data_IF_846377006692
#
_entry.id   IF_846377006692
#
_cell.length_a   1.000
_cell.length_b   1.000
_cell.length_c   1.000
_cell.angle_alpha   90.00
_cell.angle_beta   90.00
_cell.angle_gamma   90.00
#
_symmetry.space_group_name_H-M   'P 1'
#
loop_
_entity.id
_entity.type
_entity.pdbx_description
1 polymer ?
#
# COMPACT_ATOMS: atom_id res chain seq x y z
N UNK A 1 19.80 -12.69 7.63
CA UNK A 1 18.83 -12.04 8.79
C UNK A 1 17.73 -11.73 8.44
N UNK A 2 16.03 -12.30 8.84
CA UNK A 2 14.83 -11.21 8.58
C UNK A 2 14.63 -10.00 9.45
N UNK A 3 13.58 -9.08 8.73
CA UNK A 3 12.76 -8.45 9.43
C UNK A 3 12.58 -9.07 10.58
N UNK A 4 12.08 -7.86 11.80
CA UNK A 4 11.03 -8.56 13.04
C UNK A 4 9.44 -8.41 12.04
N UNK A 5 8.84 -9.34 13.04
CA UNK A 5 7.46 -8.97 12.94
C UNK A 5 6.70 -7.89 13.21
N UNK A 6 5.39 -7.16 12.22
CA UNK A 6 4.96 -6.31 12.27
C UNK A 6 3.90 -6.63 13.60
N UNK A 7 3.55 -5.97 13.91
CA UNK A 7 2.38 -5.88 15.34
C UNK A 7 1.24 -4.79 15.30
N UNK A 8 1.83 -3.89 14.91
CA UNK A 8 1.12 -2.59 14.33
C UNK A 8 1.06 -2.11 12.66
N UNK A 9 0.33 -1.38 12.13
CA UNK A 9 -0.15 -1.06 11.07
C UNK A 9 -0.80 0.39 11.00
N UNK A 10 -0.08 1.51 10.96
CA UNK A 10 -0.73 2.42 10.79
C UNK A 10 -0.54 3.57 9.26
N UNK A 11 -2.37 3.50 8.59
CA UNK A 11 -1.99 4.27 7.41
C UNK A 11 -2.19 5.43 7.31
N UNK A 12 -1.43 6.39 6.58
CA UNK A 12 -2.16 7.65 6.51
C UNK A 12 -2.46 8.11 4.96
N UNK A 13 -3.95 8.85 5.21
CA UNK A 13 -3.86 9.19 4.14
C UNK A 13 -4.31 10.92 3.61
N UNK A 14 -3.60 11.42 2.76
CA UNK A 14 -3.71 12.53 2.48
C UNK A 14 -4.46 12.87 1.16
N UNK A 15 -5.55 13.67 1.21
CA UNK A 15 -6.38 14.03 -0.29
C UNK A 15 -5.68 15.59 -1.15
N UNK A 16 -5.25 14.74 -2.76
CA UNK A 16 -4.66 16.00 -3.46
C UNK A 16 -4.89 15.38 -4.79
N UNK A 17 -4.11 16.45 -5.62
CA UNK A 17 -4.28 15.86 -6.82
C UNK A 17 -2.96 15.41 -7.23
N UNK A 18 -2.78 14.80 -8.04
CA UNK A 18 -1.93 13.97 -8.79
C UNK A 18 -1.33 14.18 -10.10
N UNK A 19 -0.66 14.38 -10.53
CA UNK A 19 -0.51 14.97 -12.46
C UNK A 19 0.43 13.12 -12.71
N UNK A 20 -0.38 12.60 -13.10
CA UNK A 20 -0.10 11.27 -13.49
C UNK A 20 0.89 10.95 -14.49
N UNK A 21 1.99 10.12 -14.27
CA UNK A 21 3.38 10.06 -14.70
C UNK A 21 2.60 8.99 -16.27
N UNK A 22 3.57 9.52 -17.47
CA UNK A 22 2.84 8.95 -18.84
C UNK A 22 3.16 7.47 -18.66
N UNK A 23 2.64 6.89 -20.07
CA UNK A 23 1.99 5.76 -20.49
C UNK A 23 3.45 4.40 -19.45
N UNK A 24 2.83 3.57 -19.04
CA UNK A 24 3.53 2.98 -18.09
C UNK A 24 4.31 2.61 -17.29
N UNK A 25 4.21 4.06 -16.54
CA UNK A 25 5.11 4.07 -14.95
C UNK A 25 4.42 3.55 -14.21
N UNK A 26 4.82 2.83 -13.03
CA UNK A 26 4.50 2.34 -12.00
C UNK A 26 4.80 3.14 -10.66
N UNK A 27 5.41 4.18 -11.11
CA UNK A 27 6.39 4.79 -10.00
C UNK A 27 6.12 6.23 -10.04
N UNK A 28 5.93 7.13 -9.36
CA UNK A 28 5.87 8.67 -9.84
C UNK A 28 6.22 9.59 -8.46
N UNK A 29 7.04 10.63 -9.26
CA UNK A 29 7.89 11.31 -8.42
C UNK A 29 7.12 12.45 -7.52
N UNK A 30 7.78 12.32 -6.05
CA UNK A 30 6.72 12.92 -4.98
C UNK A 30 6.39 14.48 -5.50
N UNK A 31 6.71 14.85 -5.95
CA UNK A 31 6.70 16.89 -7.01
C UNK A 31 5.48 16.55 -7.31
N UNK A 32 4.92 15.63 -8.19
CA UNK A 32 3.73 15.20 -8.95
C UNK A 32 2.61 15.30 -8.42
N UNK A 33 2.33 15.68 -7.29
CA UNK A 33 1.34 15.75 -5.80
C UNK A 33 0.95 16.97 -5.24
N UNK A 34 0.24 17.50 -5.40
CA UNK A 34 0.11 18.78 -4.07
C UNK A 34 -1.33 18.31 -3.29
N UNK A 35 -1.12 18.82 -2.34
CA UNK A 35 -2.17 18.25 -0.87
C UNK A 35 -2.98 19.57 -1.09
N UNK A 36 -4.51 18.82 -0.54
CA UNK A 36 -5.08 20.04 -0.66
C UNK A 36 -5.67 20.17 0.26
N UNK A 37 -5.32 19.28 1.94
CA UNK A 37 -5.25 20.04 3.06
C UNK A 37 -3.75 18.99 3.80
N UNK A 38 -3.93 19.93 4.86
CA UNK A 38 -2.60 19.12 6.00
C UNK A 38 -2.80 18.09 6.74
N UNK A 39 -4.71 17.73 6.61
CA UNK A 39 -5.08 16.89 7.91
C UNK A 39 -5.22 16.02 7.02
N UNK A 40 -4.61 14.84 7.54
CA UNK A 40 -4.76 13.48 6.79
C UNK A 40 -5.64 12.85 7.47
N UNK A 41 -5.99 11.34 6.74
CA UNK A 41 -6.77 10.59 7.60
C UNK A 41 -5.80 9.20 7.96
N UNK A 42 -6.05 8.92 8.79
CA UNK A 42 -4.95 8.00 9.83
C UNK A 42 -5.86 7.01 10.46
N UNK A 43 -5.63 5.85 9.60
CA UNK A 43 -5.90 4.33 10.39
C UNK A 43 -4.87 3.78 11.01
N UNK A 44 -5.09 3.35 12.50
CA UNK A 44 -4.38 2.06 13.32
C UNK A 44 -4.66 0.71 13.36
N UNK A 45 -3.94 -0.18 12.81
CA UNK A 45 -4.54 -1.63 12.85
C UNK A 45 -3.51 -2.41 13.24
N UNK A 46 -4.31 -3.11 14.00
CA UNK A 46 -3.27 -4.12 15.04
C UNK A 46 -3.87 -5.56 14.88
N UNK A 47 -2.94 -6.45 15.01
CA UNK A 47 -2.95 -8.03 13.90
C UNK A 47 -4.21 -8.75 15.11
N UNK A 48 -4.87 -9.75 14.40
CA UNK A 48 -5.59 -10.61 15.33
C UNK A 48 -4.78 -11.41 15.68
N UNK A 49 -5.57 -12.85 15.87
CA UNK A 49 -4.89 -14.17 16.06
C UNK A 49 -3.91 -14.72 15.05
N UNK A 50 -4.69 -14.49 13.80
CA UNK A 50 -3.86 -15.28 12.83
C UNK A 50 -2.35 -14.45 12.00
N UNK A 51 -2.34 -12.95 12.47
CA UNK A 51 -1.75 -11.93 11.94
C UNK A 51 -2.06 -11.16 11.32
N UNK A 52 -3.00 -11.05 10.91
CA UNK A 52 -3.96 -9.87 9.86
C UNK A 52 -4.45 -9.17 10.73
N UNK A 53 -4.14 -7.59 9.62
CA UNK A 53 -4.53 -6.97 10.23
C UNK A 53 -5.79 -5.84 9.99
N UNK A 54 -6.45 -5.38 10.94
CA UNK A 54 -7.63 -4.72 10.69
C UNK A 54 -7.67 -3.42 11.61
N UNK A 55 -8.28 -2.53 11.26
CA UNK A 55 -8.63 -1.44 11.84
C UNK A 55 -8.92 -1.39 13.54
N UNK A 56 -8.63 -0.46 14.55
CA UNK A 56 -9.11 -0.39 15.97
C UNK A 56 -10.71 -0.29 15.82
N UNK A 57 -11.38 -0.66 16.73
CA UNK A 57 -13.09 -0.81 16.86
C UNK A 57 -13.01 0.76 17.00
N UNK A 58 -12.62 1.50 17.71
CA UNK A 58 -12.90 3.34 17.84
C UNK A 58 -12.66 3.96 16.58
N UNK A 59 -11.62 3.70 15.84
CA UNK A 59 -11.64 4.52 14.73
C UNK A 59 -12.62 4.69 13.90
N UNK A 60 -12.24 5.99 12.94
CA UNK A 60 -13.51 6.38 12.26
C UNK A 60 -13.28 5.65 11.13
N UNK A 61 -14.14 5.28 10.27
CA UNK A 61 -14.26 4.22 9.20
C UNK A 61 -13.66 5.12 7.60
N UNK A 62 -12.33 5.09 7.41
CA UNK A 62 -12.04 5.72 6.16
C UNK A 62 -13.58 6.02 4.84
N UNK A 63 -12.88 7.53 4.46
CA UNK A 63 -13.66 7.95 3.57
C UNK A 63 -13.12 8.33 2.27
N UNK A 64 -12.92 7.95 1.47
CA UNK A 64 -12.98 8.07 -0.11
C UNK A 64 -13.67 9.00 -1.11
N UNK A 65 -13.63 10.10 -1.74
CA UNK A 65 -13.80 10.31 -2.85
C UNK A 65 -13.92 9.74 -4.23
N UNK A 66 -14.60 9.06 -4.80
CA UNK A 66 -14.35 8.72 -6.36
C UNK A 66 -14.06 9.14 -7.15
N UNK A 67 -12.86 9.00 -7.69
CA UNK A 67 -11.77 9.63 -8.78
C UNK A 67 -11.06 10.76 -8.02
N UNK A 68 -10.60 10.76 -6.65
CA UNK A 68 -10.31 11.99 -6.11
C UNK A 68 -8.97 11.02 -5.71
N UNK A 69 -7.32 11.51 -6.03
CA UNK A 69 -6.07 10.82 -5.65
C UNK A 69 -5.81 11.39 -3.97
N UNK A 70 -5.37 10.36 -3.12
CA UNK A 70 -4.73 10.28 -1.88
C UNK A 70 -2.98 9.86 -1.72
N UNK A 71 -2.52 10.63 -1.56
CA UNK A 71 -1.55 10.37 -1.04
C UNK A 71 -1.42 8.98 0.22
N UNK A 72 -0.95 7.86 0.16
CA UNK A 72 -0.74 6.93 1.36
C UNK A 72 0.41 6.65 1.77
N UNK A 73 0.55 7.06 2.79
CA UNK A 73 1.84 6.69 3.90
C UNK A 73 1.59 5.06 4.84
N UNK A 74 2.54 4.08 4.51
CA UNK A 74 2.30 3.31 5.63
C UNK A 74 3.27 2.91 7.00
N UNK A 75 3.40 3.02 7.89
CA UNK A 75 4.07 2.88 9.11
C UNK A 75 3.90 1.20 9.28
N UNK A 76 4.93 0.73 9.37
CA UNK A 76 4.82 -0.53 10.53
C UNK A 76 5.65 -0.35 12.15
N UNK A 77 5.47 -1.09 13.04
CA UNK A 77 5.55 -1.04 14.12
C UNK A 77 5.66 -2.54 14.88
N UNK A 78 6.85 -2.71 15.85
CA UNK A 78 6.97 -3.81 16.50
C UNK A 78 5.78 -3.83 17.46
N UNK A 79 5.58 -5.32 19.04
CA UNK A 79 5.07 -4.51 19.81
C UNK A 79 5.39 -4.07 21.19
N UNK A 80 6.81 -3.23 20.75
CA UNK A 80 7.00 -2.08 21.52
C UNK A 80 7.15 -0.67 21.02
N UNK A 81 6.69 -0.60 19.68
CA UNK A 81 6.42 0.61 18.84
C UNK A 81 7.81 1.09 18.41
N UNK A 82 8.42 0.51 18.15
CA UNK A 82 9.94 0.54 17.38
C UNK A 82 9.01 0.71 15.66
N UNK A 83 9.42 1.92 14.48
CA UNK A 83 9.44 1.43 13.72
C UNK A 83 10.30 0.84 13.15
N UNK A 84 9.33 -0.25 11.95
CA UNK A 84 10.16 -1.03 11.34
C UNK A 84 10.38 -0.67 9.76
N UNK A 85 9.85 0.31 9.03
CA UNK A 85 9.68 0.32 7.43
C UNK A 85 11.24 0.41 7.17
N UNK A 86 12.03 0.95 7.70
CA UNK A 86 13.67 0.83 7.49
C UNK A 86 14.21 -0.19 7.46
N UNK A 87 13.68 -1.37 7.86
CA UNK A 87 14.17 -2.44 7.94
C UNK A 87 14.19 -3.39 6.39
N UNK A 88 12.87 -2.87 6.17
CA UNK A 88 12.41 -3.36 4.52
C UNK A 88 13.39 -2.67 3.57
N UNK A 89 13.19 -1.28 3.84
CA UNK A 89 13.98 -0.28 2.76
C UNK A 89 15.27 -0.55 3.09
N UNK A 90 16.50 -1.43 3.40
CA UNK A 90 17.50 -2.17 3.38
C UNK A 90 17.92 -2.30 1.78
N UNK A 91 18.89 -2.16 1.50
CA UNK A 91 19.26 -2.58 -0.36
C UNK A 91 19.39 -4.33 -0.75
N UNK A 92 19.28 -5.01 0.22
CA UNK A 92 19.22 -6.51 -0.23
C UNK A 92 17.74 -6.94 0.73
N UNK A 93 16.81 -5.96 1.17
CA UNK A 93 15.49 -6.03 1.32
C UNK A 93 14.57 -5.23 0.47
N UNK A 94 14.41 -4.68 -0.08
CA UNK A 94 14.01 -3.62 -1.18
C UNK A 94 13.63 -4.79 -2.11
N UNK A 95 14.67 -5.69 -2.80
CA UNK A 95 14.66 -6.75 -3.84
C UNK A 95 13.55 -7.64 -3.23
N UNK A 96 13.26 -7.67 -2.12
CA UNK A 96 12.38 -9.13 -1.61
C UNK A 96 11.05 -8.91 -1.31
N UNK A 97 10.63 -7.63 -1.21
CA UNK A 97 9.63 -6.98 -0.64
C UNK A 97 8.66 -6.24 -1.44
N UNK A 98 7.46 -6.29 -1.59
CA UNK A 98 6.34 -5.25 -2.57
C UNK A 98 5.00 -5.45 -1.73
N UNK A 99 4.84 -4.39 -1.54
CA UNK A 99 2.93 -4.69 -1.53
C UNK A 99 2.26 -4.26 -2.46
N UNK A 100 1.12 -5.09 -2.60
CA UNK A 100 0.51 -5.11 -3.48
C UNK A 100 -1.36 -4.56 -2.68
N UNK A 101 -1.86 -4.09 -4.07
CA UNK A 101 -3.01 -3.51 -2.90
C UNK A 101 -4.26 -3.84 -4.48
N UNK A 102 -5.53 -4.43 -3.54
CA UNK A 102 -6.39 -4.38 -4.30
C UNK A 102 -7.99 -3.92 -3.29
N UNK A 103 -9.19 -3.68 -4.18
CA UNK A 103 -10.25 -2.95 -3.83
C UNK A 103 -11.45 -4.61 -3.60
N UNK A 104 -11.87 -4.60 -2.26
CA UNK A 104 -12.36 -5.83 -2.19
C UNK A 104 -13.38 -5.44 -2.03
N UNK A 105 -14.90 -6.63 -2.22
CA UNK A 105 -16.23 -6.02 -2.19
C UNK A 105 -16.60 -7.85 -1.96
N UNK A 106 -17.35 -8.48 -0.49
CA UNK A 106 -17.61 -9.76 -0.67
C UNK A 106 -16.62 -10.40 -0.74
N UNK A 107 -15.43 -9.96 -0.21
CA UNK A 107 -14.48 -10.79 -0.55
C UNK A 107 -13.46 -11.09 -1.83
N UNK A 108 -14.06 -10.46 -3.28
CA UNK A 108 -13.88 -11.10 -4.14
C UNK A 108 -13.34 -9.35 -4.51
N UNK A 109 -12.36 -9.74 -5.54
CA UNK A 109 -11.34 -8.22 -5.98
C UNK A 109 -12.20 -7.89 -7.22
N UNK A 110 -12.25 -6.35 -7.83
CA UNK A 110 -12.71 -5.89 -7.90
C UNK A 110 -11.81 -5.14 -9.08
N UNK A 111 -12.16 -5.61 -10.22
CA UNK A 111 -11.29 -5.51 -11.13
C UNK A 111 -10.94 -3.85 -11.67
N UNK A 112 -10.20 -3.10 -11.98
CA UNK A 112 -9.35 -1.96 -11.76
C UNK A 112 -10.35 -0.85 -11.43
N UNK A 113 -10.79 -1.62 -9.28
CA UNK A 113 -11.34 -0.84 -8.34
C UNK A 113 -10.93 0.48 -8.29
N UNK A 114 -9.43 0.68 -8.06
CA UNK A 114 -8.47 1.48 -8.04
C UNK A 114 -7.27 1.68 -8.82
N UNK A 115 -6.53 2.75 -8.92
CA UNK A 115 -5.63 3.15 -9.47
C UNK A 115 -4.19 3.57 -8.29
N UNK A 116 -3.41 3.11 -8.71
CA UNK A 116 -2.03 3.32 -7.84
C UNK A 116 -0.67 3.45 -8.43
N UNK A 117 0.10 4.73 -7.69
CA UNK A 117 1.41 4.14 -8.22
C UNK A 117 2.35 4.45 -7.03
N UNK A 118 3.64 3.93 -7.49
CA UNK A 118 4.83 4.05 -6.02
C UNK A 118 5.43 5.04 -5.51
N UNK A 119 5.67 5.79 -4.81
CA UNK A 119 6.53 6.75 -4.63
C UNK A 119 7.80 6.62 -3.32
N UNK A 120 8.00 5.72 -3.07
CA UNK A 120 9.08 5.54 -2.48
C UNK A 120 10.37 6.50 -2.78
N UNK A 121 10.80 7.11 -1.79
CA UNK A 121 11.92 8.27 -1.92
C UNK A 121 12.78 7.71 -1.00
N UNK A 122 13.40 7.74 -1.46
CA UNK A 122 14.73 7.59 -0.04
C UNK A 122 16.31 8.18 -0.77
N UNK A 123 16.96 8.90 0.34
CA UNK A 123 17.64 9.85 0.32
C UNK A 123 17.95 10.34 -1.30
N UNK A 124 16.99 11.29 -1.53
CA UNK A 124 17.27 12.24 -2.06
C UNK A 124 16.59 11.23 -3.93
N UNK A 125 15.95 10.54 -3.86
CA UNK A 125 15.81 9.23 -5.17
C UNK A 125 14.43 8.50 -5.18
N UNK A 126 13.83 8.47 -6.05
CA UNK A 126 12.90 7.53 -6.33
C UNK A 126 12.78 6.25 -6.39
N UNK A 127 12.59 5.26 -5.84
CA UNK A 127 13.32 3.86 -5.94
C UNK A 127 12.37 3.37 -7.12
N UNK A 128 13.30 2.64 -8.19
CA UNK A 128 13.02 2.35 -9.41
C UNK A 128 12.21 0.45 -9.19
N UNK A 129 12.78 0.13 -7.56
CA UNK A 129 12.40 -0.61 -7.09
C UNK A 129 11.38 -0.75 -6.18
N UNK A 130 10.40 -0.24 -6.32
CA UNK A 130 9.84 -0.01 -4.83
C UNK A 130 8.90 -1.20 -4.11
N UNK A 131 9.46 -0.72 -2.92
CA UNK A 131 8.72 -1.59 -1.63
C UNK A 131 7.26 -1.13 -1.48
N UNK A 132 6.80 0.02 -1.18
CA UNK A 132 5.44 0.75 -1.82
C UNK A 132 4.94 1.34 0.10
N UNK A 133 5.94 1.77 0.58
CA UNK A 133 5.16 2.13 2.13
C UNK A 133 4.82 3.53 1.55
N UNK A 134 5.17 4.47 0.20
CA UNK A 134 4.58 5.72 0.04
C UNK A 134 3.97 5.40 -1.42
N UNK A 135 2.71 5.60 -1.67
CA UNK A 135 2.60 5.91 -2.92
C UNK A 135 1.06 6.79 -3.36
N UNK A 136 0.02 6.60 -4.40
CA UNK A 136 -0.73 7.49 -4.56
C UNK A 136 -2.05 6.39 -5.01
N UNK A 137 -3.30 6.82 -4.44
CA UNK A 137 -4.42 5.82 -4.74
C UNK A 137 -5.58 6.89 -4.61
N UNK A 138 -6.31 5.87 -6.04
CA UNK A 138 -7.34 6.44 -6.08
C UNK A 138 -8.67 5.35 -6.50
N UNK A 139 -9.47 5.47 -5.85
CA UNK A 139 -10.69 4.57 -5.74
C UNK A 139 -11.86 5.45 -6.80
N UNK A 140 -11.67 4.20 -7.94
CA UNK A 140 -12.78 4.33 -9.66
C UNK A 140 -14.28 3.80 -9.52
N UNK A 141 -14.23 3.08 -8.80
CA UNK A 141 -15.58 2.75 -8.69
C UNK A 141 -16.39 2.96 -7.11
N UNK A 142 -18.08 3.08 -7.09
CA UNK A 142 -18.46 3.22 -6.44
C UNK A 142 -18.78 1.35 -6.03
N UNK A 143 -18.34 1.02 -4.73
CA UNK A 143 -18.71 -0.32 -3.94
C UNK A 143 -19.15 -0.17 -2.67
N UNK A 144 -20.37 -1.16 -2.50
CA UNK A 144 -20.69 -1.17 -1.55
C UNK A 144 -19.84 -2.04 -0.18
N UNK A 145 -19.93 -1.74 1.12
CA UNK A 145 -19.12 -2.73 1.88
C UNK A 145 -17.53 -2.83 1.51
N UNK A 146 -17.22 -1.95 0.64
CA UNK A 146 -15.80 -1.99 0.39
C UNK A 146 -14.84 -2.37 1.14
N UNK A 147 -13.30 -2.74 0.87
CA UNK A 147 -12.46 -3.08 1.50
C UNK A 147 -11.29 -2.84 0.60
N UNK A 148 -10.08 -1.96 1.20
CA UNK A 148 -8.47 -1.84 0.54
C UNK A 148 -7.94 -3.70 1.67
N UNK A 149 -7.63 -3.78 0.43
CA UNK A 149 -6.81 -5.30 1.22
C UNK A 149 -4.87 -4.29 0.64
N UNK A 150 -4.39 -4.37 1.55
CA UNK A 150 -2.93 -4.41 1.52
C UNK A 150 -2.42 -5.95 2.29
N UNK A 151 -1.46 -5.68 0.82
CA UNK A 151 -0.56 -7.32 1.14
C UNK A 151 1.10 -7.23 1.03
N UNK A 152 1.83 -7.29 1.89
CA UNK A 152 3.39 -6.90 1.90
C UNK A 152 3.74 -8.33 1.40
N UNK A 153 4.17 -8.59 0.73
CA UNK A 153 4.85 -9.99 0.31
C UNK A 153 6.43 -10.16 0.31
N UNK A 154 7.16 -11.24 0.83
CA UNK A 154 8.37 -11.44 0.82
C UNK A 154 8.78 -12.62 -0.50
N UNK A 155 9.08 -11.53 -1.40
CA UNK A 155 9.52 -12.24 -2.78
C UNK A 155 10.98 -13.12 -2.93
N UNK A 156 10.89 -14.31 -3.69
CA UNK A 156 11.84 -14.98 -4.15
C UNK A 156 12.96 -13.70 -5.50
N UNK A 157 14.03 -14.13 -4.61
CA UNK A 157 15.06 -13.71 -6.03
C UNK A 157 14.47 -13.34 -7.15
N UNK A 158 14.69 -12.11 -7.36
CA UNK A 158 13.76 -12.24 -9.23
C UNK A 158 12.22 -12.43 -9.40
N UNK A 159 11.69 -12.47 -8.60
CA UNK A 159 10.01 -12.77 -8.73
C UNK A 159 9.47 -11.38 -8.46
N UNK A 160 10.62 -9.69 -8.09
CA UNK A 160 9.73 -8.43 -7.93
C UNK A 160 9.55 -8.23 -9.21
N UNK A 161 10.33 -8.95 -10.89
CA UNK A 161 9.79 -8.44 -11.81
C UNK A 161 9.39 -9.01 -12.75
N UNK A 162 8.47 -8.95 -13.82
CA UNK A 162 8.15 -9.50 -14.96
C UNK A 162 9.20 -9.79 -15.88
N UNK A 163 8.84 -10.69 -17.04
CA UNK A 163 9.63 -11.21 -17.84
C UNK A 163 10.40 -10.36 -18.53
N UNK A 164 9.43 -8.89 -18.79
CA UNK A 164 10.47 -7.82 -19.30
C UNK A 164 11.02 -6.65 -18.92
N UNK A 165 11.80 -7.05 -17.20
CA UNK A 165 12.60 -6.47 -16.44
C UNK A 165 11.59 -5.44 -15.91
N UNK A 166 10.35 -5.24 -15.59
CA UNK A 166 9.63 -4.48 -15.25
C UNK A 166 9.04 -4.67 -13.82
N UNK A 167 9.11 -3.77 -12.57
CA UNK A 167 8.32 -4.11 -11.31
C UNK A 167 6.78 -4.60 -11.44
N UNK A 168 6.73 -5.97 -10.61
CA UNK A 168 5.10 -6.70 -10.54
C UNK A 168 4.08 -5.37 -10.34
N UNK A 169 3.17 -5.04 -11.11
CA UNK A 169 2.26 -4.40 -10.73
C UNK A 169 1.48 -4.38 -9.60
N UNK A 170 0.36 -3.54 -9.21
CA UNK A 170 0.53 -2.93 -7.55
C UNK A 170 -0.64 -4.19 -7.39
N UNK A 171 -1.17 -4.20 -8.24
CA UNK A 171 -2.82 -5.16 -8.34
C UNK A 171 -2.68 -6.58 -8.65
N UNK A 172 -1.74 -7.24 -9.07
CA UNK A 172 -1.08 -8.89 -9.65
C UNK A 172 -0.31 -9.26 -9.22
N UNK A 173 0.07 -9.26 -7.65
CA UNK A 173 0.82 -10.44 -7.44
C UNK A 173 0.32 -12.01 -8.02
N UNK A 174 1.89 -12.44 -8.56
CA UNK A 174 1.51 -13.69 -9.06
C UNK A 174 0.87 -15.03 -8.24
N UNK A 175 0.02 -16.24 -8.17
CA UNK A 175 -0.61 -16.76 -7.53
C UNK A 175 0.89 -17.24 -6.26
N UNK A 176 1.97 -17.83 -7.01
CA UNK A 176 2.76 -18.20 -6.58
C UNK A 176 3.44 -17.57 -5.00
N UNK A 177 3.58 -15.98 -5.57
CA UNK A 177 3.95 -14.44 -4.72
C UNK A 177 2.65 -14.75 -3.32
N UNK A 178 1.54 -15.17 -3.51
CA UNK A 178 0.28 -15.40 -2.60
C UNK A 178 1.00 -16.09 -1.21
N UNK A 179 1.54 -17.17 -1.03
CA UNK A 179 2.12 -18.22 -0.25
C UNK A 179 3.57 -17.54 0.77
N UNK A 180 3.87 -16.28 0.40
CA UNK A 180 4.77 -15.90 0.79
C UNK A 180 4.56 -14.06 1.42
N UNK A 181 2.92 -14.53 1.18
CA UNK A 181 2.88 -12.92 2.51
C UNK A 181 3.24 -12.83 3.84
N UNK A 182 3.86 -11.66 4.41
CA UNK A 182 4.23 -11.20 5.23
C UNK A 182 3.19 -10.80 6.21
N UNK A 183 2.75 -10.15 5.60
CA UNK A 183 1.52 -9.28 6.00
C UNK A 183 -0.35 -8.79 5.19
N UNK A 184 -0.78 -9.33 5.75
CA UNK A 184 -2.73 -9.16 5.16
C UNK A 184 -3.15 -8.20 6.03
N UNK A 185 -3.27 -7.01 5.20
CA UNK A 185 -4.52 -5.78 6.20
C UNK A 185 -5.86 -5.32 5.36
N UNK A 186 -6.49 -5.76 6.41
CA UNK A 186 -7.88 -5.16 5.82
C UNK A 186 -8.37 -4.10 5.73
N UNK A 187 -9.08 -2.70 5.54
CA UNK A 187 -9.22 -1.55 5.72
C UNK A 187 -10.83 -1.31 5.17
N UNK A 188 -11.56 -1.42 5.86
CA UNK A 188 -13.09 -0.97 5.48
C UNK A 188 -13.48 0.38 5.34
N UNK A 189 -14.01 1.18 3.92
CA UNK A 189 -14.07 1.96 3.87
C UNK A 189 -15.38 2.34 3.13
N UNK A 190 -15.77 3.98 3.39
CA UNK A 190 -17.32 4.27 2.74
C UNK A 190 -16.70 4.98 1.91
N UNK A 191 -17.51 5.11 0.43
CA UNK A 191 -17.11 5.74 -0.43
C UNK A 191 -18.10 7.32 0.01
N UNK A 192 -17.80 8.81 -0.06
CA UNK A 192 -18.46 9.66 -0.38
C UNK A 192 -18.74 10.21 -1.43
N UNK A 193 -20.45 10.80 -1.72
CA UNK A 193 -20.93 10.74 -2.95
C UNK A 193 -20.15 12.52 -2.85
#
# INVERSE_FOLDING_TARGET
MGHDIPSQLVCRFTEGVLTEPGNGSINVDPSAFVAHSSDPFIQHLNTDFYGNFFPLPDNAPLKFKKGVWYKMEIFLFDGKNNPLNQQFLKPDQIEKHQFFFNLLSDESVIDKGISYYYSDFIDGHLLDSPVGFTGYIRVNQEVQDAQLRLLLVHLLKGDKYEADGKPNPFDKPSPRVLEFGDLTAFMPFKIEK
#
